data_IF_355452309650
#
_entry.id   IF_355452309650
#
_cell.length_a   1.000
_cell.length_b   1.000
_cell.length_c   1.000
_cell.angle_alpha   90.00
_cell.angle_beta   90.00
_cell.angle_gamma   90.00
#
_symmetry.space_group_name_H-M   'P 1'
#
loop_
_entity.id
_entity.type
_entity.pdbx_description
1 polymer ?
#
# COMPACT_ATOMS: atom_id res chain seq x y z
N UNK A 1 -20.94 14.77 10.95
CA UNK A 1 -20.06 14.19 9.93
C UNK A 1 -19.87 12.25 9.61
N UNK A 2 -19.94 11.99 8.79
CA UNK A 2 -19.87 10.22 8.63
C UNK A 2 -18.78 10.11 9.41
N UNK A 3 -19.05 8.84 10.78
CA UNK A 3 -18.25 7.40 11.22
C UNK A 3 -17.46 6.67 10.48
N UNK A 4 -15.97 7.20 10.01
CA UNK A 4 -15.58 6.27 9.20
C UNK A 4 -15.14 4.73 10.14
N UNK A 5 -15.72 3.85 9.69
CA UNK A 5 -16.21 2.49 10.24
C UNK A 5 -15.07 1.40 9.85
N UNK A 6 -14.77 1.54 8.87
CA UNK A 6 -13.23 0.70 8.52
C UNK A 6 -12.02 1.26 8.98
N UNK A 7 -11.40 -0.27 9.71
CA UNK A 7 -10.10 0.37 9.72
C UNK A 7 -9.32 0.54 8.74
N UNK A 8 -7.76 1.25 8.71
CA UNK A 8 -7.16 1.61 7.48
C UNK A 8 -6.81 0.26 6.98
N UNK A 9 -6.79 0.28 5.57
CA UNK A 9 -6.53 -0.96 4.64
C UNK A 9 -5.54 -1.14 4.71
N UNK A 10 -5.01 -2.87 5.20
CA UNK A 10 -3.68 -3.68 4.71
C UNK A 10 -3.41 -3.29 3.45
N UNK A 11 -3.68 -3.55 2.41
CA UNK A 11 -3.22 -2.82 1.11
C UNK A 11 -3.96 -1.98 0.46
N UNK A 12 -3.63 -1.18 0.07
CA UNK A 12 -4.52 -0.38 -1.12
C UNK A 12 -2.86 0.46 -1.70
N UNK A 13 -3.59 0.60 -2.97
CA UNK A 13 -2.96 0.86 -4.07
C UNK A 13 -2.78 1.69 -4.99
N UNK A 14 -2.18 2.52 -5.85
CA UNK A 14 -2.24 3.00 -7.30
C UNK A 14 -1.38 3.02 -8.25
N UNK A 15 -1.64 2.12 -8.99
CA UNK A 15 -0.99 1.42 -10.29
C UNK A 15 -1.10 2.05 -11.47
N UNK A 16 0.70 1.54 -12.05
CA UNK A 16 1.17 1.71 -13.28
C UNK A 16 0.70 0.54 -14.30
N UNK A 17 -0.64 0.51 -15.07
CA UNK A 17 -0.44 -0.32 -16.04
C UNK A 17 0.15 -0.43 -17.71
N UNK A 18 0.63 -1.09 -18.08
CA UNK A 18 1.64 -0.95 -19.08
C UNK A 18 0.89 -2.13 -19.92
N UNK A 19 0.36 -1.99 -21.17
CA UNK A 19 0.18 -2.85 -22.14
C UNK A 19 1.83 -3.64 -23.04
N UNK A 20 1.81 -5.14 -22.66
CA UNK A 20 3.27 -5.75 -23.31
C UNK A 20 3.09 -5.78 -24.22
N UNK A 21 2.46 -5.88 -25.40
CA UNK A 21 2.42 -5.55 -26.82
C UNK A 21 2.81 -4.04 -27.58
N UNK A 22 1.91 -3.03 -26.80
CA UNK A 22 2.64 -1.65 -27.16
C UNK A 22 2.77 -0.73 -25.89
N UNK A 23 3.73 -0.56 -25.26
CA UNK A 23 4.60 -0.31 -24.31
C UNK A 23 4.30 1.25 -24.02
N UNK A 24 3.52 1.96 -25.43
CA UNK A 24 3.08 3.22 -25.30
C UNK A 24 1.63 3.07 -25.18
N UNK A 25 0.82 2.37 -24.26
CA UNK A 25 -0.74 2.39 -24.22
C UNK A 25 -0.62 2.17 -22.57
N UNK A 26 -0.78 2.92 -21.86
CA UNK A 26 -0.83 3.13 -20.22
C UNK A 26 -1.80 3.22 -19.73
N UNK A 27 -2.57 3.14 -18.52
CA UNK A 27 -3.55 3.18 -17.78
C UNK A 27 -3.33 3.18 -16.16
N UNK A 28 -3.76 3.86 -16.10
CA UNK A 28 -3.58 4.40 -14.06
C UNK A 28 -4.85 3.81 -13.32
N UNK A 29 -4.62 3.19 -12.36
CA UNK A 29 -5.94 2.90 -11.79
C UNK A 29 -5.62 2.49 -10.09
N UNK A 30 -6.60 1.87 -9.56
CA UNK A 30 -6.52 1.57 -7.72
C UNK A 30 -6.78 0.57 -7.43
N UNK A 31 -6.36 0.09 -6.68
CA UNK A 31 -7.01 -1.57 -6.25
C UNK A 31 -6.56 -1.77 -4.74
N UNK A 32 -6.98 -2.53 -3.30
CA UNK A 32 -6.69 -3.41 -3.10
C UNK A 32 -6.20 -4.76 -2.90
N UNK A 33 -6.30 -5.01 -3.81
CA UNK A 33 -5.24 -6.51 -3.83
C UNK A 33 -5.43 -6.34 -5.97
N UNK A 34 -3.85 -5.81 -6.43
CA UNK A 34 -3.08 -5.90 -7.93
C UNK A 34 -3.38 -7.08 -8.18
N UNK A 35 -2.87 -8.59 -7.54
CA UNK A 35 -2.86 -9.31 -8.70
C UNK A 35 -4.13 -9.64 -9.52
N UNK A 36 -5.48 -9.36 -8.57
CA UNK A 36 -6.56 -10.22 -8.75
C UNK A 36 -7.31 -8.52 -10.09
N UNK A 37 -6.49 -7.66 -9.63
CA UNK A 37 -6.90 -6.65 -10.68
C UNK A 37 -6.47 -6.83 -12.06
N UNK A 38 -5.03 -7.32 -11.90
CA UNK A 38 -4.01 -7.46 -13.20
C UNK A 38 -4.64 -8.56 -14.05
N UNK A 39 -5.36 -9.92 -13.41
CA UNK A 39 -6.22 -10.56 -14.17
C UNK A 39 -7.13 -10.23 -14.33
N UNK A 40 -8.25 -9.31 -14.14
CA UNK A 40 -9.69 -8.73 -14.51
C UNK A 40 -9.16 -7.73 -16.18
N UNK A 41 -7.91 -7.24 -16.06
CA UNK A 41 -7.68 -6.41 -17.11
C UNK A 41 -7.12 -7.50 -18.21
N UNK A 42 -6.48 -8.39 -18.11
CA UNK A 42 -5.93 -9.65 -19.02
C UNK A 42 -7.38 -10.29 -19.46
N UNK A 43 -8.60 -10.25 -18.68
CA UNK A 43 -9.78 -11.33 -18.98
C UNK A 43 -9.72 -12.41 -18.45
N UNK A 44 -8.75 -12.54 -17.56
CA UNK A 44 -8.75 -14.12 -16.95
C UNK A 44 -9.78 -13.66 -15.72
N UNK A 45 -10.46 -12.95 -15.30
CA UNK A 45 -11.40 -12.83 -14.31
C UNK A 45 -12.54 -11.80 -14.68
N UNK A 46 -13.53 -11.74 -14.08
CA UNK A 46 -14.52 -10.45 -14.66
C UNK A 46 -14.27 -9.31 -13.54
N UNK A 47 -14.68 -8.28 -14.59
CA UNK A 47 -14.66 -6.96 -13.98
C UNK A 47 -13.55 -5.85 -14.65
N UNK A 48 -13.03 -6.15 -15.39
CA UNK A 48 -12.03 -5.49 -16.35
C UNK A 48 -12.57 -4.19 -16.57
N UNK A 49 -11.86 -3.18 -16.99
CA UNK A 49 -11.92 -1.63 -17.33
C UNK A 49 -12.09 -1.94 -18.89
N UNK A 50 -13.16 -0.96 -18.82
CA UNK A 50 -13.51 -0.70 -20.78
C UNK A 50 -12.15 -0.37 -21.37
N UNK A 51 -11.74 0.12 -20.89
CA UNK A 51 -10.42 1.02 -21.97
C UNK A 51 -8.99 -0.48 -21.66
N UNK A 52 -9.14 -1.19 -21.42
CA UNK A 52 -8.18 -2.55 -21.17
C UNK A 52 -8.88 -3.46 -21.82
N UNK A 53 -9.96 -3.71 -22.51
CA UNK A 53 -10.95 -4.95 -22.67
C UNK A 53 -10.30 -5.32 -24.42
N UNK A 54 -9.43 -4.16 -24.70
CA UNK A 54 -9.08 -4.74 -26.61
C UNK A 54 -7.89 -5.53 -26.57
N UNK A 55 -8.58 -6.58 -26.96
CA UNK A 55 -7.80 -7.85 -27.15
C UNK A 55 -6.31 -8.01 -27.75
N UNK A 56 -5.81 -7.10 -28.61
CA UNK A 56 -4.57 -6.78 -29.00
C UNK A 56 -4.02 -5.70 -28.12
N UNK A 57 -4.43 -5.25 -27.40
CA UNK A 57 -3.49 -4.75 -26.13
C UNK A 57 -3.27 -5.98 -24.93
N UNK A 58 -3.59 -6.72 -24.41
CA UNK A 58 -3.54 -8.28 -23.82
C UNK A 58 -2.47 -8.42 -24.05
N UNK A 59 -1.55 -9.14 -23.27
CA UNK A 59 -1.51 -8.96 -22.10
C UNK A 59 -1.15 -7.42 -21.61
N UNK A 60 -1.48 -7.05 -20.16
CA UNK A 60 -1.61 -6.46 -19.59
C UNK A 60 -0.55 -6.79 -18.11
N UNK A 61 0.70 -5.71 -17.67
CA UNK A 61 1.77 -6.17 -16.43
C UNK A 61 1.72 -4.37 -15.76
N UNK A 62 1.48 -4.72 -14.57
CA UNK A 62 1.48 -3.66 -13.88
C UNK A 62 2.96 -3.40 -13.35
N UNK A 63 3.61 -2.07 -13.87
CA UNK A 63 5.04 -1.80 -14.35
C UNK A 63 5.33 -0.86 -12.83
N UNK A 64 4.55 -0.74 -11.79
CA UNK A 64 4.97 0.54 -10.49
C UNK A 64 3.24 0.62 -9.78
N UNK A 65 3.79 0.78 -8.76
CA UNK A 65 2.90 1.29 -8.18
C UNK A 65 2.89 1.90 -6.88
N UNK A 66 1.88 2.93 -5.62
CA UNK A 66 2.41 3.66 -4.85
C UNK A 66 1.39 2.69 -4.08
N UNK A 67 1.83 2.26 -2.91
CA UNK A 67 1.22 2.07 -1.59
C UNK A 67 0.89 2.44 -0.66
N UNK A 68 0.15 2.26 0.50
CA UNK A 68 -0.07 3.12 1.84
C UNK A 68 -0.93 3.87 2.04
N UNK A 69 -1.79 3.92 1.43
CA UNK A 69 -2.85 4.88 1.18
C UNK A 69 -3.67 4.48 2.41
N UNK A 70 -4.28 5.62 3.69
CA UNK A 70 -4.53 5.09 4.46
C UNK A 70 -6.13 4.99 4.26
N UNK A 71 -6.72 5.34 2.60
CA UNK A 71 -8.27 5.08 2.87
C UNK A 71 -8.52 4.77 1.47
N UNK A 72 -9.27 4.15 1.08
CA UNK A 72 -9.77 4.10 -0.30
C UNK A 72 -9.77 5.48 -0.88
N UNK A 73 -10.65 6.22 -0.04
CA UNK A 73 -10.50 7.37 -0.42
C UNK A 73 -9.59 8.26 -1.02
N UNK A 74 -8.28 7.95 -0.19
CA UNK A 74 -7.19 8.70 -0.05
C UNK A 74 -6.69 8.06 -2.05
N UNK A 75 -6.68 6.65 -1.79
CA UNK A 75 -5.98 6.22 -3.04
C UNK A 75 -6.66 6.99 -4.38
N UNK A 76 -8.26 7.13 -4.30
CA UNK A 76 -9.22 7.55 -5.29
C UNK A 76 -8.46 9.27 -5.74
N UNK A 77 -8.25 9.58 -4.25
CA UNK A 77 -7.79 11.56 -4.21
C UNK A 77 -6.75 11.41 -5.32
N UNK A 78 -5.22 10.61 -5.22
CA UNK A 78 -4.47 10.31 -5.81
C UNK A 78 -4.52 9.58 -7.33
N UNK A 79 -5.20 8.86 -7.36
CA UNK A 79 -5.70 8.50 -8.91
C UNK A 79 -6.13 9.44 -9.46
N UNK A 80 -7.10 10.14 -9.48
CA UNK A 80 -7.98 11.10 -10.03
C UNK A 80 -6.39 12.44 -10.17
N UNK A 81 -5.87 12.63 -9.24
CA UNK A 81 -4.75 13.78 -9.79
C UNK A 81 -3.68 12.98 -10.58
N UNK A 82 -3.27 12.06 -10.40
CA UNK A 82 -2.49 11.39 -11.32
C UNK A 82 -3.17 11.09 -12.86
N UNK A 83 -3.78 10.71 -12.73
CA UNK A 83 -4.97 10.38 -14.02
C UNK A 83 -4.93 11.88 -14.73
N UNK A 84 -5.34 12.92 -14.18
CA UNK A 84 -5.69 14.25 -14.99
C UNK A 84 -4.59 15.47 -14.05
N UNK A 85 -3.32 15.49 -14.23
CA UNK A 85 -2.85 16.57 -13.86
C UNK A 85 -2.61 17.94 -14.14
N UNK A 86 -3.10 17.74 -15.25
CA UNK A 86 -3.58 19.10 -16.07
C UNK A 86 -4.54 19.82 -15.73
N UNK A 87 -5.44 19.29 -14.62
CA UNK A 87 -6.74 19.45 -13.87
C UNK A 87 -6.61 19.74 -12.67
N UNK A 88 -6.02 19.22 -11.83
CA UNK A 88 -5.53 18.65 -10.55
C UNK A 88 -5.70 19.85 -10.19
N UNK A 89 -6.30 20.35 -8.64
CA UNK A 89 -5.88 21.12 -7.52
C UNK A 89 -4.79 21.24 -6.68
N UNK A 90 -4.43 20.07 -6.50
CA UNK A 90 -3.32 19.35 -5.72
C UNK A 90 -1.88 19.87 -6.48
N UNK A 91 -1.89 20.42 -7.51
CA UNK A 91 -1.09 20.75 -7.93
C UNK A 91 -0.83 22.46 -7.99
N UNK A 92 0.07 22.67 -7.63
CA UNK A 92 0.01 24.79 -8.16
C UNK A 92 0.13 24.35 -9.18
N UNK A 93 -0.04 25.84 -9.38
CA UNK A 93 -0.07 25.95 -11.31
C UNK A 93 1.19 26.47 -11.98
N UNK A 94 2.40 26.98 -10.88
CA UNK A 94 3.95 27.16 -11.11
C UNK A 94 4.61 26.05 -11.04
N UNK A 95 3.89 24.78 -10.29
CA UNK A 95 4.43 23.24 -10.31
C UNK A 95 3.95 22.64 -11.54
N UNK A 96 3.22 23.17 -12.14
CA UNK A 96 2.68 21.87 -13.06
C UNK A 96 3.28 21.55 -14.43
N UNK A 97 3.59 20.49 -14.37
CA UNK A 97 4.71 19.55 -15.36
C UNK A 97 3.61 19.83 -16.66
N UNK A 98 1.73 19.13 -16.53
CA UNK A 98 1.59 18.95 -17.87
C UNK A 98 0.45 19.84 -17.96
N UNK A 99 0.50 20.47 -19.36
CA UNK A 99 -0.60 21.61 -19.63
C UNK A 99 -0.94 21.38 -20.90
N UNK A 100 -2.11 21.63 -20.74
CA UNK A 100 -3.06 20.94 -21.75
C UNK A 100 -3.17 22.28 -23.41
N UNK A 101 -2.65 22.08 -23.77
CA UNK A 101 -2.42 22.92 -25.05
C UNK A 101 -3.88 23.31 -26.18
N UNK A 102 -5.08 22.59 -26.05
CA UNK A 102 -6.00 21.86 -27.10
C UNK A 102 -7.44 22.06 -26.08
N UNK A 103 -8.38 22.22 -26.50
CA UNK A 103 -9.62 22.65 -26.22
C UNK A 103 -10.61 21.35 -26.79
N UNK A 104 -11.90 20.87 -26.77
CA UNK A 104 -12.75 20.12 -27.25
C UNK A 104 -13.59 20.96 -27.99
N UNK A 105 -14.32 20.39 -28.73
CA UNK A 105 -16.09 21.18 -29.10
C UNK A 105 -16.73 21.93 -28.12
N UNK A 106 -17.11 21.10 -26.85
CA UNK A 106 -17.53 21.66 -25.92
C UNK A 106 -16.65 22.33 -25.03
N UNK A 107 -15.43 22.76 -25.38
CA UNK A 107 -14.32 24.10 -24.81
C UNK A 107 -14.02 23.40 -23.31
N UNK A 108 -13.89 22.11 -23.14
CA UNK A 108 -13.22 21.31 -22.00
C UNK A 108 -11.79 21.26 -22.14
N UNK A 109 -10.72 21.33 -21.30
CA UNK A 109 -9.30 20.92 -21.83
C UNK A 109 -9.75 19.64 -22.23
N UNK A 110 -8.56 19.23 -23.68
CA UNK A 110 -8.27 17.94 -23.56
C UNK A 110 -7.41 17.02 -23.41
N UNK A 111 -7.50 15.92 -22.87
CA UNK A 111 -6.98 15.47 -21.97
C UNK A 111 -5.20 14.77 -22.77
N UNK A 112 -4.47 15.18 -22.04
CA UNK A 112 -2.98 15.08 -23.15
C UNK A 112 -2.68 13.74 -22.73
N UNK A 113 -1.58 13.24 -23.73
CA UNK A 113 -1.06 11.95 -24.25
C UNK A 113 -0.27 11.89 -22.59
N UNK A 114 -0.48 10.22 -22.25
CA UNK A 114 0.03 9.77 -21.45
C UNK A 114 1.15 9.14 -21.63
N UNK A 115 2.38 9.56 -21.43
CA UNK A 115 3.96 9.08 -21.73
C UNK A 115 4.68 8.42 -20.40
N UNK A 116 4.87 7.68 -20.37
CA UNK A 116 5.77 6.96 -19.19
C UNK A 116 6.71 8.09 -18.22
N UNK A 117 7.73 8.92 -18.71
CA UNK A 117 8.01 9.94 -18.38
C UNK A 117 6.82 11.08 -17.74
N UNK A 118 5.99 11.15 -18.45
CA UNK A 118 4.81 12.36 -17.71
C UNK A 118 4.09 11.91 -16.71
N UNK A 119 3.81 10.23 -16.81
CA UNK A 119 3.52 9.22 -15.74
C UNK A 119 4.36 9.60 -14.59
N UNK A 120 5.55 9.34 -14.89
CA UNK A 120 6.54 9.35 -13.21
C UNK A 120 7.09 10.34 -12.95
N UNK A 121 6.94 11.48 -14.11
CA UNK A 121 7.36 12.86 -13.22
C UNK A 121 6.05 13.33 -12.20
N UNK A 122 4.99 13.09 -12.71
CA UNK A 122 4.11 13.80 -12.14
C UNK A 122 3.42 12.97 -10.79
N UNK A 123 4.19 11.49 -10.80
CA UNK A 123 4.19 10.59 -8.94
C UNK A 123 5.08 11.61 -8.61
N UNK A 124 6.29 12.15 -9.23
CA UNK A 124 7.55 12.53 -8.13
C UNK A 124 6.77 13.89 -7.60
N UNK A 125 6.07 14.70 -8.52
CA UNK A 125 5.48 16.17 -8.01
C UNK A 125 4.24 15.80 -7.05
N UNK A 126 3.33 14.53 -7.34
CA UNK A 126 2.16 14.51 -6.13
C UNK A 126 3.10 13.72 -4.67
N UNK A 127 4.16 12.93 -4.99
CA UNK A 127 5.17 12.94 -3.59
C UNK A 127 5.49 13.90 -2.84
N UNK A 128 5.23 15.08 -3.60
CA UNK A 128 5.74 16.40 -3.06
C UNK A 128 4.47 17.63 -2.37
N UNK A 129 3.77 17.87 -3.52
CA UNK A 129 2.30 19.00 -3.09
C UNK A 129 1.96 18.27 -1.81
N UNK A 130 1.53 19.41 -0.95
CA UNK A 130 1.59 19.80 0.62
C UNK A 130 0.23 18.68 0.76
N UNK A 131 -0.63 18.21 -0.26
CA UNK A 131 -2.16 17.61 -0.02
C UNK A 131 -1.97 16.14 0.38
N UNK A 132 -0.24 15.53 -0.24
CA UNK A 132 0.25 13.99 -0.20
C UNK A 132 1.23 13.65 0.03
N UNK A 133 2.31 15.08 0.70
CA UNK A 133 3.59 14.99 1.22
C UNK A 133 3.83 14.03 2.52
N UNK A 134 2.77 14.39 3.00
CA UNK A 134 2.60 13.40 4.75
C UNK A 134 2.21 12.28 4.86
N UNK A 135 1.27 12.04 3.56
CA UNK A 135 0.93 10.35 3.61
C UNK A 135 2.36 9.55 3.67
N UNK A 136 1.55 8.07 4.61
CA UNK A 136 2.81 6.90 4.85
C UNK A 136 2.75 6.15 3.10
N UNK A 137 3.39 6.47 2.30
CA UNK A 137 3.05 6.27 0.92
C UNK A 137 4.82 5.87 0.70
N UNK A 138 4.29 4.65 -0.06
CA UNK A 138 5.71 3.61 -0.46
C UNK A 138 5.60 3.31 -2.29
N UNK A 139 6.36 4.07 -2.68
CA UNK A 139 6.71 3.80 -4.16
C UNK A 139 7.23 2.58 -4.67
N UNK A 140 6.89 1.42 -5.23
CA UNK A 140 6.99 0.02 -6.16
C UNK A 140 7.45 -0.14 -7.19
N UNK A 141 8.67 -0.29 -7.62
CA UNK A 141 9.08 -0.75 -9.26
C UNK A 141 9.12 -1.92 -9.56
N UNK A 142 8.20 -2.48 -11.01
CA UNK A 142 8.51 -3.52 -10.88
C UNK A 142 9.22 -4.07 -12.43
N UNK A 143 9.35 -2.87 -13.04
CA UNK A 143 10.02 -3.07 -14.10
C UNK A 143 11.61 -2.36 -14.27
N UNK A 144 12.51 -2.78 -14.71
CA UNK A 144 14.18 -1.88 -14.91
C UNK A 144 14.02 -0.69 -15.31
N UNK A 145 13.53 -0.83 -16.41
CA UNK A 145 13.09 0.41 -17.13
C UNK A 145 12.38 1.33 -17.07
N UNK A 146 11.32 0.94 -16.19
CA UNK A 146 10.43 1.80 -15.66
C UNK A 146 11.22 2.67 -14.61
N UNK A 147 11.74 2.13 -13.42
CA UNK A 147 12.78 2.15 -12.41
C UNK A 147 13.53 3.60 -12.96
N UNK A 148 14.45 3.24 -14.52
CA UNK A 148 15.53 3.52 -14.42
C UNK A 148 15.12 5.16 -15.33
N UNK A 149 13.71 5.22 -15.84
CA UNK A 149 13.13 6.13 -15.91
C UNK A 149 12.77 7.38 -14.41
N UNK A 150 12.14 7.21 -13.73
CA UNK A 150 12.24 7.72 -12.56
C UNK A 150 13.59 8.29 -12.09
N UNK A 151 14.58 7.35 -11.66
CA UNK A 151 15.38 7.49 -11.21
C UNK A 151 16.56 8.64 -12.50
N UNK A 152 16.22 8.70 -13.48
CA UNK A 152 16.49 10.12 -14.38
C UNK A 152 15.92 11.48 -14.55
N UNK A 153 14.15 11.14 -14.18
CA UNK A 153 13.13 12.00 -13.83
C UNK A 153 13.66 12.85 -12.29
N UNK A 154 14.30 11.76 -10.95
CA UNK A 154 14.50 12.53 -10.04
C UNK A 154 15.82 12.87 -10.06
N UNK A 155 17.28 12.70 -10.72
CA UNK A 155 18.73 13.34 -11.39
C UNK A 155 18.13 14.60 -11.79
N UNK A 156 17.38 14.83 -12.32
CA UNK A 156 16.80 16.42 -12.71
C UNK A 156 16.03 17.13 -12.58
N UNK A 157 15.11 16.67 -11.09
CA UNK A 157 13.80 17.51 -10.32
C UNK A 157 15.32 18.60 -9.36
N UNK A 158 14.20 19.19 -9.49
CA UNK A 158 15.09 20.88 -8.94
C UNK A 158 14.79 20.50 -7.32
N UNK A 159 13.84 20.18 -6.77
CA UNK A 159 13.69 19.76 -5.06
C UNK A 159 13.33 18.02 -5.49
N UNK A 160 13.96 17.78 -4.12
CA UNK A 160 13.97 15.86 -3.86
C UNK A 160 12.59 15.65 -3.06
N UNK A 161 12.62 14.35 -3.04
CA UNK A 161 11.58 13.90 -2.40
C UNK A 161 12.34 13.95 -0.65
N UNK A 162 11.34 13.59 0.05
CA UNK A 162 11.44 13.96 1.51
C UNK A 162 11.69 12.46 1.51
N UNK A 163 13.31 12.34 2.51
CA UNK A 163 14.07 11.03 2.98
C UNK A 163 13.50 9.38 2.95
N UNK A 164 11.85 10.52 4.24
CA UNK A 164 11.17 9.38 4.67
C UNK A 164 10.61 8.64 3.76
N UNK A 165 10.37 9.14 2.56
CA UNK A 165 9.66 8.09 1.52
C UNK A 165 10.51 6.91 0.93
N UNK A 166 10.24 6.28 1.52
CA UNK A 166 10.58 4.49 1.04
C UNK A 166 10.20 4.56 -0.89
N UNK A 167 10.99 3.86 -1.78
CA UNK A 167 11.40 3.56 -3.08
C UNK A 167 11.81 1.96 -2.84
N UNK A 168 10.84 1.03 -3.27
CA UNK A 168 11.34 -0.41 -3.37
C UNK A 168 11.21 -1.25 -4.98
N UNK A 169 12.27 -1.84 -5.32
CA UNK A 169 12.00 -2.15 -6.63
C UNK A 169 11.86 -3.76 -6.62
N UNK A 170 11.40 -4.95 -7.26
CA UNK A 170 10.98 -5.86 -7.33
C UNK A 170 11.02 -6.55 -8.75
N UNK A 171 12.15 -6.97 -9.23
CA UNK A 171 12.31 -7.08 -10.96
C UNK A 171 12.21 -8.68 -10.95
N UNK A 172 11.47 -9.11 -9.97
CA UNK A 172 11.81 -10.69 -10.43
C UNK A 172 13.41 -11.36 -11.01
N UNK A 173 13.52 -12.57 -10.77
CA UNK A 173 14.73 -12.99 -11.51
C UNK A 173 14.40 -12.90 -13.51
N UNK A 174 14.90 -12.12 -13.92
CA UNK A 174 15.41 -11.85 -15.20
C UNK A 174 15.85 -13.27 -15.73
N UNK A 175 14.77 -13.81 -16.49
CA UNK A 175 15.56 -15.19 -17.21
C UNK A 175 14.40 -16.01 -17.84
N UNK A 176 13.09 -16.10 -17.09
CA UNK A 176 12.29 -17.25 -17.15
C UNK A 176 11.44 -16.46 -18.31
N UNK A 177 11.76 -16.95 -19.58
CA UNK A 177 11.02 -17.20 -20.75
C UNK A 177 9.30 -17.40 -20.07
N UNK A 178 8.20 -16.96 -19.84
CA UNK A 178 7.12 -17.41 -20.31
C UNK A 178 7.05 -18.21 -21.06
N UNK A 179 6.69 -19.49 -20.14
CA UNK A 179 6.33 -20.81 -21.10
C UNK A 179 4.70 -21.07 -21.46
N UNK A 180 4.53 -20.45 -22.32
CA UNK A 180 3.35 -20.42 -22.97
C UNK A 180 2.80 -21.97 -22.40
N UNK A 181 1.61 -22.83 -21.44
CA UNK A 181 1.32 -23.65 -20.96
C UNK A 181 0.53 -23.00 -19.65
N UNK A 182 -0.76 -22.16 -19.71
CA UNK A 182 -1.70 -22.46 -18.79
C UNK A 182 -2.33 -23.69 -18.64
N UNK A 183 -1.86 -24.98 -17.72
CA UNK A 183 -3.21 -25.66 -17.75
C UNK A 183 -4.42 -25.56 -17.09
N UNK A 184 -5.63 -25.83 -17.21
CA UNK A 184 -6.11 -25.39 -16.27
C UNK A 184 -6.21 -25.85 -14.81
N UNK A 185 -6.55 -25.59 -13.89
CA UNK A 185 -7.34 -25.13 -12.56
C UNK A 185 -8.71 -26.74 -12.67
N UNK A 186 -8.13 -27.51 -12.16
CA UNK A 186 -9.38 -28.72 -11.86
C UNK A 186 -10.10 -28.34 -10.53
N UNK A 187 -11.69 -28.27 -11.14
CA UNK A 187 -12.91 -28.11 -10.37
C UNK A 187 -12.93 -29.12 -9.61
N UNK A 188 -13.27 -29.27 -7.65
CA UNK A 188 -13.46 -30.17 -7.17
C UNK A 188 -15.03 -31.29 -7.54
N UNK A 189 -14.35 -32.31 -8.04
CA UNK A 189 -15.56 -33.32 -8.00
C UNK A 189 -14.73 -34.81 -7.72
N UNK A 190 -15.54 -35.70 -6.94
CA UNK A 190 -15.22 -36.54 -6.34
C UNK A 190 -14.56 -37.97 -7.04
N UNK A 191 -13.58 -38.58 -7.27
CA UNK A 191 -13.77 -39.82 -7.47
C UNK A 191 -11.98 -40.33 -7.25
N UNK A 192 -11.42 -41.55 -6.85
CA UNK A 192 -10.94 -42.46 -6.71
C UNK A 192 -9.32 -42.43 -7.47
N UNK A 193 -8.21 -42.01 -7.47
CA UNK A 193 -7.52 -42.71 -8.27
C UNK A 193 -6.30 -42.70 -7.60
N UNK A 194 -5.55 -43.73 -7.50
CA UNK A 194 -3.91 -43.06 -6.72
C UNK A 194 -2.79 -43.47 -8.21
N UNK A 195 -2.32 -42.27 -7.79
CA UNK A 195 -1.33 -41.79 -8.69
C UNK A 195 0.06 -40.84 -8.30
N UNK A 196 1.39 -41.71 -8.70
CA UNK A 196 2.77 -41.07 -7.87
C UNK A 196 2.76 -39.66 -8.07
N UNK A 197 3.58 -39.33 -6.74
CA UNK A 197 3.80 -38.36 -6.37
C UNK A 197 5.11 -38.37 -7.51
N UNK A 198 5.75 -37.30 -8.64
CA UNK A 198 6.66 -37.26 -8.86
C UNK A 198 7.06 -35.28 -7.90
N UNK A 199 7.84 -35.77 -6.70
CA UNK A 199 8.30 -34.45 -5.92
C UNK A 199 9.52 -34.23 -6.67
N UNK A 200 9.57 -32.86 -6.96
CA UNK A 200 10.89 -31.50 -7.02
C UNK A 200 10.23 -30.36 -8.29
N UNK A 201 9.05 -29.47 -7.79
CA UNK A 201 9.42 -28.41 -8.36
C UNK A 201 9.43 -27.43 -7.40
N UNK A 202 10.62 -27.26 -7.59
CA UNK A 202 10.73 -25.74 -6.58
C UNK A 202 9.96 -24.40 -7.03
N UNK A 203 8.99 -24.32 -5.79
CA UNK A 203 8.22 -23.25 -5.90
C UNK A 203 8.63 -21.64 -6.33
N UNK A 204 8.57 -21.23 -7.32
CA UNK A 204 9.70 -20.03 -7.66
C UNK A 204 9.12 -18.78 -6.90
N UNK A 205 9.90 -18.66 -6.16
CA UNK A 205 9.78 -17.35 -5.17
C UNK A 205 8.32 -16.34 -5.62
N UNK A 206 7.16 -15.80 -5.15
CA UNK A 206 6.35 -14.65 -5.79
C UNK A 206 7.34 -13.31 -5.94
N UNK A 207 7.65 -12.65 -6.85
CA UNK A 207 7.57 -11.35 -6.76
C UNK A 207 6.68 -10.65 -7.62
N UNK A 208 7.31 -9.17 -7.75
CA UNK A 208 6.30 -8.04 -7.89
C UNK A 208 5.14 -7.75 -7.18
N UNK A 209 3.79 -8.05 -8.04
CA UNK A 209 3.18 -7.61 -7.22
C UNK A 209 2.51 -8.93 -6.62
N UNK A 210 2.46 -9.59 -6.78
CA UNK A 210 2.36 -11.10 -6.37
C UNK A 210 2.91 -11.49 -4.45
N UNK A 211 4.47 -10.48 -4.82
CA UNK A 211 4.81 -10.72 -3.29
C UNK A 211 4.68 -9.61 -2.10
N UNK A 212 3.43 -9.02 -2.82
CA UNK A 212 2.82 -7.47 -1.81
C UNK A 212 2.25 -8.41 -0.86
N UNK A 213 2.09 -8.87 0.76
CA UNK A 213 0.98 -9.14 1.44
C UNK A 213 -0.08 -8.05 1.23
N UNK A 214 -1.19 -8.95 1.08
CA UNK A 214 -2.61 -8.28 0.73
C UNK A 214 -3.19 -8.60 2.35
N UNK A 215 -3.06 -8.46 3.26
CA UNK A 215 -3.75 -8.89 4.24
C UNK A 215 -2.57 -7.86 5.68
N UNK A 216 -3.08 -8.09 6.45
CA UNK A 216 -2.47 -7.70 8.33
C UNK A 216 -1.98 -8.51 8.28
N UNK A 217 -1.27 -9.35 7.87
CA UNK A 217 0.39 -11.03 8.10
C UNK A 217 1.48 -10.28 9.14
N UNK A 218 2.06 -8.94 8.19
CA UNK A 218 2.97 -7.74 8.37
C UNK A 218 3.75 -7.65 9.29
N UNK A 219 2.04 -6.67 10.35
CA UNK A 219 2.12 -6.67 11.54
C UNK A 219 1.71 -7.52 12.52
N UNK A 220 0.95 -8.77 12.40
CA UNK A 220 0.75 -9.72 13.29
C UNK A 220 1.06 -9.33 14.76
N UNK A 221 2.14 -9.47 15.03
CA UNK A 221 2.94 -9.70 16.67
C UNK A 221 2.93 -8.37 17.26
N UNK A 222 2.36 -7.16 16.37
CA UNK A 222 2.13 -6.00 16.80
C UNK A 222 0.81 -5.70 17.22
N UNK A 223 -0.16 -6.29 16.38
CA UNK A 223 -1.56 -6.54 16.53
C UNK A 223 -1.76 -7.71 18.17
N UNK A 224 -1.11 -8.24 18.16
CA UNK A 224 -1.16 -9.49 19.42
C UNK A 224 -0.44 -8.87 20.16
N UNK A 225 0.66 -8.19 20.76
CA UNK A 225 1.46 -7.26 21.64
C UNK A 225 0.09 -6.20 22.05
N UNK A 226 -0.36 -5.72 21.17
CA UNK A 226 -1.22 -4.52 21.51
C UNK A 226 -2.76 -5.21 21.90
N UNK A 227 -3.60 -6.50 21.72
CA UNK A 227 -4.44 -6.92 22.14
C UNK A 227 -4.18 -7.16 23.63
N UNK A 228 -2.72 -7.80 23.64
CA UNK A 228 -2.41 -8.19 25.27
C UNK A 228 -2.84 -7.30 26.25
N UNK A 229 -2.17 -6.21 25.75
CA UNK A 229 -1.88 -5.24 26.70
C UNK A 229 -3.35 -4.13 27.18
N UNK A 230 -4.19 -4.38 26.01
CA UNK A 230 -5.69 -4.02 26.79
C UNK A 230 -6.75 -5.27 27.48
N UNK A 231 -6.37 -6.79 26.89
CA UNK A 231 -7.31 -7.79 27.25
C UNK A 231 -6.24 -7.89 28.54
N UNK A 232 -5.45 -7.35 29.37
CA UNK A 232 -5.06 -8.20 30.69
C UNK A 232 -4.85 -6.29 31.29
N UNK A 233 -5.16 -5.27 31.05
CA UNK A 233 -5.46 -3.79 32.05
C UNK A 233 -3.77 -3.75 31.87
N UNK A 234 -2.88 -3.67 31.10
CA UNK A 234 -1.68 -3.33 30.87
C UNK A 234 -1.31 -1.95 30.60
N UNK A 235 -2.09 -1.30 30.47
CA UNK A 235 -1.95 0.44 29.73
C UNK A 235 -1.07 0.68 30.59
N UNK A 236 -1.78 0.94 32.00
CA UNK A 236 -0.78 1.87 33.19
C UNK A 236 -1.18 3.14 32.69
N UNK A 237 -0.04 4.02 32.76
CA UNK A 237 0.21 5.43 32.48
C UNK A 237 0.70 5.86 30.78
N UNK A 238 -0.19 7.01 30.39
CA UNK A 238 0.20 7.31 29.28
C UNK A 238 2.07 7.90 29.71
N UNK A 239 2.62 7.12 28.53
CA UNK A 239 4.15 7.41 28.77
C UNK A 239 4.64 8.49 28.21
N UNK A 240 3.93 9.68 28.02
CA UNK A 240 3.83 11.38 27.67
C UNK A 240 3.75 11.85 28.69
N UNK A 241 2.33 12.16 29.03
CA UNK A 241 1.57 12.82 30.09
C UNK A 241 1.85 11.68 31.61
N UNK A 242 2.21 10.94 31.18
CA UNK A 242 1.73 10.05 32.87
C UNK A 242 1.12 10.22 33.46
N UNK A 243 -0.46 10.72 32.52
CA UNK A 243 -1.96 10.32 33.36
C UNK A 243 -2.27 9.18 33.08
N UNK A 244 -3.11 8.63 34.30
CA UNK A 244 -3.47 7.10 33.95
C UNK A 244 -4.67 6.84 32.69
N UNK A 245 -3.95 5.83 32.13
CA UNK A 245 -4.87 5.44 30.92
C UNK A 245 -6.27 4.56 30.85
N UNK A 246 -7.04 5.35 31.32
CA UNK A 246 -8.63 4.73 31.64
C UNK A 246 -8.78 3.85 30.57
N UNK A 247 -9.23 2.43 30.31
CA UNK A 247 -9.57 1.23 29.79
C UNK A 247 -11.30 1.76 29.10
N UNK A 248 -10.76 1.65 27.58
CA UNK A 248 -12.30 1.96 27.11
C UNK A 248 -12.42 3.66 26.53
N UNK A 249 -11.71 4.45 27.58
CA UNK A 249 -12.08 5.85 27.31
C UNK A 249 -11.36 6.98 26.67
N UNK A 250 -11.67 7.02 25.24
CA UNK A 250 -10.48 7.95 24.45
C UNK A 250 -9.86 6.74 23.30
N UNK A 251 -8.55 7.38 22.81
CA UNK A 251 -8.01 6.78 21.41
C UNK A 251 -6.49 6.24 22.13
N UNK A 252 -5.95 5.16 22.67
CA UNK A 252 -4.72 4.87 23.12
C UNK A 252 -3.56 4.10 22.14
N UNK A 253 -2.80 4.81 21.78
CA UNK A 253 -2.01 3.91 20.95
C UNK A 253 -0.48 3.26 21.17
N UNK A 254 -0.01 2.18 21.42
CA UNK A 254 0.66 1.17 21.61
C UNK A 254 1.99 1.43 20.36
N UNK A 255 3.08 1.33 21.09
CA UNK A 255 4.63 1.39 20.46
C UNK A 255 4.83 0.43 19.56
N UNK A 256 4.85 0.45 18.84
CA UNK A 256 4.70 -0.36 17.48
C UNK A 256 6.55 -1.23 17.47
N UNK A 257 7.34 -0.84 18.44
CA UNK A 257 8.52 -1.74 18.63
C UNK A 257 8.49 -3.20 19.24
N UNK A 258 9.05 -3.87 19.05
CA UNK A 258 8.87 -5.43 20.00
C UNK A 258 9.03 -5.12 21.25
N UNK A 259 8.64 -6.16 22.35
CA UNK A 259 8.55 -6.13 23.52
C UNK A 259 8.45 -4.90 24.19
N UNK A 260 8.32 -3.66 23.45
CA UNK A 260 7.35 -2.34 24.15
C UNK A 260 6.42 -2.20 24.47
N UNK A 261 5.43 -2.41 25.36
CA UNK A 261 4.65 -2.00 26.04
C UNK A 261 4.05 -0.59 26.06
N UNK A 262 4.87 0.26 25.83
CA UNK A 262 4.61 1.81 25.93
C UNK A 262 3.55 2.25 25.05
N UNK A 263 2.15 2.67 26.32
CA UNK A 263 0.48 3.02 25.96
C UNK A 263 0.90 4.36 25.83
N UNK A 264 0.28 5.36 25.09
CA UNK A 264 -0.22 6.77 25.73
C UNK A 264 -1.28 6.95 24.52
N UNK A 265 -2.04 8.19 24.87
CA UNK A 265 -2.89 9.17 23.86
C UNK A 265 -2.40 9.59 22.96
N UNK A 266 -3.27 9.32 22.27
CA UNK A 266 -3.16 9.26 20.53
C UNK A 266 -2.87 10.92 20.32
N UNK A 267 -3.54 12.35 21.17
CA UNK A 267 -2.87 13.67 21.04
C UNK A 267 -1.50 13.93 22.01
N UNK A 268 -1.08 13.04 22.90
CA UNK A 268 0.34 13.14 23.75
C UNK A 268 1.12 12.43 22.37
N UNK A 269 0.89 11.42 22.00
CA UNK A 269 1.80 10.45 20.73
C UNK A 269 1.96 11.78 19.36
N UNK A 270 0.75 12.48 19.44
CA UNK A 270 0.72 13.26 17.79
C UNK A 270 1.87 14.27 18.08
N UNK A 271 1.67 14.85 19.80
CA UNK A 271 2.55 16.45 19.81
C UNK A 271 3.89 16.25 20.08
N UNK A 272 4.11 14.77 20.53
CA UNK A 272 5.55 14.41 21.05
C UNK A 272 6.20 14.13 19.42
N UNK A 273 5.71 13.62 18.25
CA UNK A 273 6.06 13.50 17.26
C UNK A 273 6.02 14.49 16.57
N UNK A 274 5.80 15.60 16.78
CA UNK A 274 5.38 17.43 16.19
C UNK A 274 6.91 17.93 16.33
N UNK A 275 7.56 18.56 15.61
CA UNK A 275 8.75 19.67 15.84
C UNK A 275 7.86 20.95 16.58
N UNK A 276 8.11 21.45 17.63
CA UNK A 276 8.33 22.23 18.78
C UNK A 276 7.78 23.33 17.82
N UNK A 277 8.15 23.88 16.59
CA UNK A 277 7.99 24.81 15.76
C UNK A 277 6.73 24.95 15.19
N UNK A 278 6.21 24.02 15.31
CA UNK A 278 4.68 23.14 14.49
C UNK A 278 3.18 23.99 15.45
N UNK A 279 3.62 24.02 16.57
CA UNK A 279 2.63 24.21 17.92
C UNK A 279 1.94 25.56 17.62
N UNK A 280 2.60 26.28 16.82
CA UNK A 280 1.91 27.94 17.10
C UNK A 280 1.15 28.59 15.80
N UNK A 281 0.70 27.84 15.28
CA UNK A 281 -0.28 28.74 13.97
C UNK A 281 -0.37 28.47 12.64
N UNK A 282 0.79 27.70 12.23
CA UNK A 282 0.29 27.03 10.69
C UNK A 282 0.95 25.95 10.49
N UNK A 283 0.86 25.23 11.90
CA UNK A 283 1.76 24.07 11.75
C UNK A 283 1.77 22.53 11.31
N UNK A 284 2.11 21.57 10.95
CA UNK A 284 2.15 20.43 10.70
C UNK A 284 1.18 19.60 11.64
N UNK A 285 0.38 19.07 10.98
CA UNK A 285 -0.87 18.52 11.84
C UNK A 285 -0.60 16.55 11.74
N UNK A 286 0.24 16.13 10.66
CA UNK A 286 0.31 14.76 10.73
C UNK A 286 1.84 14.65 11.25
N UNK A 287 2.05 13.38 11.78
CA UNK A 287 3.16 13.09 12.56
C UNK A 287 3.38 12.04 11.20
N UNK A 288 4.94 11.39 10.61
CA UNK A 288 5.28 10.75 9.96
C UNK A 288 6.11 9.96 10.78
N UNK A 289 7.09 10.32 12.03
CA UNK A 289 7.99 9.42 12.46
C UNK A 289 8.33 10.20 13.46
N UNK A 290 8.65 9.08 14.79
CA UNK A 290 9.25 9.60 16.07
C UNK A 290 9.55 8.62 16.37
N UNK A 291 10.41 8.99 17.58
CA UNK A 291 10.77 8.13 19.00
C UNK A 291 9.99 7.70 20.25
N UNK A 292 9.83 6.56 20.58
CA UNK A 292 9.23 6.17 21.75
C UNK A 292 10.01 7.08 22.94
N UNK A 293 9.12 7.39 24.03
CA UNK A 293 9.88 7.69 24.94
C UNK A 293 10.07 6.62 25.94
N UNK A 294 9.37 5.80 25.66
CA UNK A 294 9.70 4.16 27.03
C UNK A 294 11.00 3.94 26.38
N UNK A 295 10.89 2.94 25.26
CA UNK A 295 12.24 2.26 24.78
C UNK A 295 13.05 2.84 23.51
N UNK A 296 13.08 3.81 23.22
CA UNK A 296 13.67 5.01 22.60
C UNK A 296 13.96 4.51 20.82
N UNK A 297 13.43 3.23 20.72
CA UNK A 297 13.33 3.35 19.59
C UNK A 297 12.25 4.01 17.97
N UNK A 298 12.73 4.05 17.18
CA UNK A 298 11.90 4.72 16.06
C UNK A 298 10.64 4.05 15.91
N UNK A 299 9.41 4.85 15.51
CA UNK A 299 8.36 4.39 15.57
C UNK A 299 7.48 4.92 13.76
N UNK A 300 6.97 4.55 13.01
CA UNK A 300 5.91 4.96 12.63
C UNK A 300 4.84 5.10 12.65
N UNK A 301 4.16 6.48 12.19
CA UNK A 301 3.26 6.87 12.65
C UNK A 301 2.03 5.82 12.41
N UNK A 302 2.33 5.97 10.86
CA UNK A 302 1.23 4.76 10.26
C UNK A 302 1.33 3.89 10.45
N UNK A 303 1.80 2.99 11.22
CA UNK A 303 1.81 1.43 11.29
C UNK A 303 1.61 1.48 12.85
N UNK A 304 1.50 2.41 13.27
CA UNK A 304 0.58 2.49 15.34
C UNK A 304 -0.76 2.98 14.81
N UNK A 305 -1.34 3.50 13.63
CA UNK A 305 -2.36 4.18 12.99
C UNK A 305 -3.26 3.08 12.44
N UNK A 306 -2.38 2.28 12.02
CA UNK A 306 -3.01 0.61 11.52
C UNK A 306 -3.41 -0.14 12.76
N UNK A 307 -2.75 -0.07 13.81
CA UNK A 307 -3.08 -0.83 14.68
C UNK A 307 -4.08 -0.21 15.45
N UNK A 308 -3.74 0.84 15.83
CA UNK A 308 -5.05 1.55 16.11
C UNK A 308 -6.47 1.78 15.54
N UNK A 309 -6.42 1.85 14.27
CA UNK A 309 -7.63 1.91 13.82
C UNK A 309 -8.36 0.42 13.26
N UNK A 310 -7.62 -0.37 13.64
CA UNK A 310 -7.76 -2.38 13.82
C UNK A 310 -7.99 -2.97 14.46
N UNK A 311 -7.63 -2.20 16.09
CA UNK A 311 -8.53 -2.48 17.40
C UNK A 311 -10.01 -1.90 17.32
N UNK A 312 -10.26 -0.58 16.91
CA UNK A 312 -10.83 -0.25 17.39
C UNK A 312 -11.91 -0.32 16.44
N UNK A 313 -11.96 -0.74 15.31
CA UNK A 313 -12.42 -0.64 14.38
C UNK A 313 -12.78 -2.19 13.44
N UNK A 314 -11.55 -3.35 13.52
CA UNK A 314 -11.57 -4.27 12.47
C UNK A 314 -11.49 -5.27 13.28
N UNK A 315 -12.21 -5.47 14.36
CA UNK A 315 -12.11 -6.54 15.66
C UNK A 315 -12.34 -7.92 14.36
N UNK A 316 -13.13 -8.32 13.35
CA UNK A 316 -13.65 -9.09 12.85
C UNK A 316 -12.17 -9.37 11.98
N UNK A 317 -11.45 -8.48 11.23
CA UNK A 317 -10.22 -8.73 10.79
C UNK A 317 -9.03 -9.11 11.49
N UNK A 318 -8.82 -8.78 12.86
CA UNK A 318 -7.95 -9.38 14.19
C UNK A 318 -8.24 -10.81 14.06
N UNK A 319 -10.11 -11.02 14.48
CA UNK A 319 -10.59 -12.69 14.32
C UNK A 319 -9.89 -13.16 13.32
N UNK A 320 -9.93 -12.82 12.23
CA UNK A 320 -9.28 -13.08 10.91
C UNK A 320 -8.13 -13.48 10.79
N UNK A 321 -6.96 -12.65 11.16
CA UNK A 321 -5.62 -12.21 10.97
C UNK A 321 -4.74 -13.43 12.29
N UNK A 322 -5.88 -13.85 13.40
CA UNK A 322 -5.27 -14.52 14.69
C UNK A 322 -6.17 -15.94 14.29
N UNK A 323 -6.84 -16.35 13.72
CA UNK A 323 -7.61 -17.88 13.29
C UNK A 323 -6.26 -18.49 12.32
N UNK A 324 -5.72 -17.47 11.27
CA UNK A 324 -4.91 -17.84 10.27
C UNK A 324 -3.87 -18.76 10.97
N UNK A 325 -3.35 -18.26 12.26
CA UNK A 325 -1.63 -18.98 12.96
C UNK A 325 -2.53 -20.43 13.29
N UNK A 326 -3.94 -20.85 13.56
CA UNK A 326 -4.32 -22.18 14.25
C UNK A 326 -4.37 -22.85 13.30
N UNK A 327 -4.62 -22.52 11.78
CA UNK A 327 -4.85 -23.52 11.03
C UNK A 327 -3.44 -23.73 10.05
N UNK A 328 -2.33 -22.94 10.06
CA UNK A 328 -1.34 -22.94 9.86
C UNK A 328 -0.43 -23.82 10.53
N UNK A 329 -0.18 -23.42 11.85
CA UNK A 329 0.42 -24.48 12.64
C UNK A 329 -0.40 -25.72 13.08
N UNK A 330 -1.93 -26.03 12.64
CA UNK A 330 -2.52 -27.63 12.53
C UNK A 330 -1.67 -28.18 11.52
N UNK A 331 -2.04 -27.77 10.18
CA UNK A 331 -1.42 -27.93 8.52
C UNK A 331 0.54 -28.62 9.34
N UNK A 332 1.12 -27.26 9.81
CA UNK A 332 2.59 -27.57 9.80
C UNK A 332 2.61 -29.08 10.61
N UNK A 333 2.15 -28.86 12.06
CA UNK A 333 2.13 -30.04 12.69
C UNK A 333 1.35 -31.54 12.21
N UNK A 334 0.39 -31.41 11.24
CA UNK A 334 0.52 -32.69 10.16
C UNK A 334 1.23 -32.80 9.51
N UNK A 335 2.09 -32.14 8.61
CA UNK A 335 3.07 -32.47 7.69
C UNK A 335 4.35 -32.98 8.61
N UNK A 336 4.42 -32.67 9.83
CA UNK A 336 5.69 -33.14 10.49
C UNK A 336 5.59 -34.21 11.40
N UNK A 337 4.29 -34.84 11.44
CA UNK A 337 3.71 -36.03 11.85
C UNK A 337 3.83 -37.20 10.89
N UNK A 338 4.10 -36.77 9.36
CA UNK A 338 3.59 -37.15 8.02
C UNK A 338 4.95 -37.76 6.97
N UNK A 339 6.15 -37.25 7.87
CA UNK A 339 7.23 -37.58 7.97
C UNK A 339 8.08 -38.39 8.60
#
# INVERSE_FOLDING_TARGET
MAIQSKPIPALYTVYILRSTVRHASLYIGSTPNPPRRLSQHNGEAKGGAARTSKGNLRPWEMVGLVSGFPSMVAALKFEWALTNPHLSLHIPSSSRLTVTTGRTKRGRPRRPTKTLVSIVSNIHLLLRVPSFSRWPLKLHFFAPEVYEAWKKWCSTASEPLRESLVVVTDFGKIGAKRSKKTAPIPVPEDDNGEGVEDSTAEQAEPWGIHALPLDYEPIKDYVVKSQNVFEFEQEGNCVICRDEILSGQGLHAVCTNEGCEGVGHLSCWSRHFLPASDLDGDGTILPIHGHCPKCKGGVQWSDMMKELTLRVRGQKDIEKLLKTKRKRAAKAKAAAKSS
#
